data_IF_634823279205
#
_entry.id   IF_634823279205
#
_cell.length_a   1.000
_cell.length_b   1.000
_cell.length_c   1.000
_cell.angle_alpha   90.00
_cell.angle_beta   90.00
_cell.angle_gamma   90.00
#
_symmetry.space_group_name_H-M   'P 1'
#
loop_
_entity.id
_entity.type
_entity.pdbx_description
1 polymer ?
#
# COMPACT_ATOMS: atom_id res chain seq x y z
N UNK A 1 4.79 -14.42 -22.96
CA UNK A 1 4.26 -13.98 -21.21
C UNK A 1 3.74 -12.69 -21.79
N UNK A 2 2.72 -12.72 -20.76
CA UNK A 2 1.49 -11.73 -21.56
C UNK A 2 1.85 -10.22 -20.01
N UNK A 3 1.46 -9.15 -20.37
CA UNK A 3 2.41 -8.18 -19.03
C UNK A 3 1.52 -8.52 -17.79
N UNK A 4 0.31 -9.06 -17.28
CA UNK A 4 0.51 -9.76 -16.15
C UNK A 4 1.54 -10.59 -15.37
N UNK A 5 1.67 -11.51 -16.12
CA UNK A 5 2.77 -12.72 -15.92
C UNK A 5 4.17 -12.12 -15.52
N UNK A 6 4.58 -10.96 -16.17
CA UNK A 6 6.03 -10.19 -16.14
C UNK A 6 5.55 -9.48 -14.66
N UNK A 7 4.27 -8.57 -14.52
CA UNK A 7 4.26 -7.56 -13.19
C UNK A 7 4.22 -8.88 -11.88
N UNK A 8 3.46 -10.03 -12.12
CA UNK A 8 3.54 -10.74 -11.26
C UNK A 8 4.97 -11.60 -11.03
N UNK A 9 6.11 -11.08 -12.10
CA UNK A 9 7.45 -11.67 -10.93
C UNK A 9 7.78 -10.91 -10.14
N UNK A 10 7.11 -9.53 -9.88
CA UNK A 10 8.05 -8.65 -9.71
C UNK A 10 6.97 -8.68 -8.32
N UNK A 11 5.68 -8.81 -8.36
CA UNK A 11 4.43 -8.42 -6.79
C UNK A 11 3.62 -9.27 -6.33
N UNK A 12 4.01 -10.82 -6.99
CA UNK A 12 3.01 -11.95 -6.63
C UNK A 12 1.87 -11.65 -7.49
N UNK A 13 1.04 -12.79 -7.03
CA UNK A 13 -0.35 -12.19 -7.53
C UNK A 13 -0.97 -11.46 -7.59
N UNK A 14 -1.81 -10.82 -9.02
CA UNK A 14 -2.82 -9.58 -8.66
C UNK A 14 -4.09 -10.51 -9.58
N UNK A 15 -4.87 -9.14 -9.22
CA UNK A 15 -6.37 -9.78 -9.80
C UNK A 15 -6.39 -9.32 -11.03
N UNK A 16 -7.70 -9.32 -11.71
CA UNK A 16 -7.57 -9.05 -12.72
C UNK A 16 -8.25 -7.81 -13.06
N UNK A 17 -8.24 -6.89 -14.12
CA UNK A 17 -8.18 -5.56 -14.48
C UNK A 17 -7.08 -4.49 -13.55
N UNK A 18 -6.22 -5.00 -12.34
CA UNK A 18 -5.63 -4.63 -11.41
C UNK A 18 -4.11 -4.28 -12.66
N UNK A 19 -3.61 -4.49 -13.18
CA UNK A 19 -2.64 -4.40 -14.07
C UNK A 19 -3.03 -3.21 -15.35
N UNK A 20 -4.45 -3.15 -15.49
CA UNK A 20 -4.53 -2.51 -17.04
C UNK A 20 -4.23 -0.68 -16.50
N UNK A 21 -4.84 0.16 -15.29
CA UNK A 21 -3.79 1.32 -15.34
C UNK A 21 -2.47 1.44 -14.98
N UNK A 22 -1.98 0.83 -14.09
CA UNK A 22 -0.56 1.31 -13.87
C UNK A 22 0.13 0.75 -15.51
N UNK A 23 0.10 -0.23 -16.04
CA UNK A 23 0.37 -0.06 -17.37
C UNK A 23 0.53 1.28 -18.33
N UNK A 24 -0.67 1.47 -17.96
CA UNK A 24 -1.38 2.64 -19.21
C UNK A 24 -0.34 4.46 -18.40
N UNK A 25 -0.22 4.14 -17.16
CA UNK A 25 0.11 5.41 -16.46
C UNK A 25 1.70 5.24 -16.93
N UNK A 26 2.64 3.84 -17.04
CA UNK A 26 3.60 3.59 -16.93
C UNK A 26 4.09 3.97 -18.36
N UNK A 27 3.40 3.77 -19.70
CA UNK A 27 3.34 4.30 -20.53
C UNK A 27 3.46 5.25 -21.00
N UNK A 28 2.72 6.27 -20.30
CA UNK A 28 3.34 7.87 -20.41
C UNK A 28 4.46 8.48 -19.67
N UNK A 29 4.21 7.74 -18.45
CA UNK A 29 5.41 8.00 -17.83
C UNK A 29 7.03 7.93 -18.38
N UNK A 30 6.97 6.64 -18.84
CA UNK A 30 8.14 6.25 -19.85
C UNK A 30 8.47 6.92 -21.26
N UNK A 31 7.37 7.78 -21.67
CA UNK A 31 7.20 8.67 -22.75
C UNK A 31 7.51 10.06 -22.40
N UNK A 32 7.10 10.37 -21.72
CA UNK A 32 7.36 12.18 -20.63
C UNK A 32 8.47 12.05 -20.04
N UNK A 33 9.53 11.14 -19.96
CA UNK A 33 10.63 10.76 -19.17
C UNK A 33 11.52 10.94 -20.29
N UNK A 34 11.33 10.42 -21.44
CA UNK A 34 12.30 10.07 -23.08
C UNK A 34 12.46 11.35 -23.26
N UNK A 35 11.07 12.27 -23.14
CA UNK A 35 10.93 13.79 -24.01
C UNK A 35 12.27 14.05 -23.14
N UNK A 36 12.24 14.05 -21.50
CA UNK A 36 13.30 15.08 -21.23
C UNK A 36 14.92 14.58 -21.49
N UNK A 37 14.52 13.43 -21.23
CA UNK A 37 16.27 12.92 -21.70
C UNK A 37 16.93 12.78 -23.00
N UNK A 38 16.14 12.19 -23.66
CA UNK A 38 16.68 12.41 -25.50
C UNK A 38 15.21 12.76 -26.21
N UNK A 39 15.38 13.83 -26.43
CA UNK A 39 14.24 14.75 -27.28
C UNK A 39 14.24 13.91 -28.59
N UNK A 40 15.74 13.43 -29.37
CA UNK A 40 15.53 13.13 -30.61
C UNK A 40 15.07 12.15 -30.64
N UNK A 41 15.24 11.51 -29.48
CA UNK A 41 14.49 9.86 -29.61
C UNK A 41 12.84 9.95 -29.63
N UNK A 42 12.01 11.13 -30.07
CA UNK A 42 10.71 11.09 -29.81
C UNK A 42 10.04 10.59 -30.93
N UNK A 43 10.95 10.48 -32.09
CA UNK A 43 10.22 9.80 -33.20
C UNK A 43 9.83 8.12 -33.39
N UNK A 44 10.85 7.63 -32.22
CA UNK A 44 10.15 6.21 -32.03
C UNK A 44 8.93 6.10 -31.00
N UNK A 45 8.09 7.12 -30.70
CA UNK A 45 6.90 7.22 -29.93
C UNK A 45 6.16 7.94 -31.01
N UNK A 46 6.26 8.15 -32.38
CA UNK A 46 5.64 9.12 -32.93
C UNK A 46 4.45 8.18 -33.98
N UNK A 47 3.29 9.11 -34.02
CA UNK A 47 2.33 8.26 -34.41
C UNK A 47 1.62 9.87 -35.70
N UNK A 48 1.43 9.01 -36.84
CA UNK A 48 1.32 9.73 -38.50
C UNK A 48 -0.24 9.83 -38.26
N UNK A 49 -0.58 11.02 -38.55
CA UNK A 49 -1.73 11.48 -38.61
C UNK A 49 -2.16 12.65 -40.27
N UNK A 50 -3.35 12.36 -40.87
CA UNK A 50 -2.80 12.78 -41.76
C UNK A 50 -4.40 13.69 -42.20
N UNK A 51 -4.13 14.54 -43.28
CA UNK A 51 -5.66 15.55 -43.99
C UNK A 51 -6.61 14.46 -44.18
N UNK A 52 -7.67 14.83 -44.06
CA UNK A 52 -8.62 13.78 -45.06
C UNK A 52 -9.10 14.88 -46.35
N UNK A 53 -9.74 14.37 -47.60
CA UNK A 53 -10.40 14.78 -48.63
C UNK A 53 -10.90 16.05 -48.44
N UNK A 54 -10.46 17.18 -49.03
CA UNK A 54 -11.15 18.90 -48.79
C UNK A 54 -11.22 19.65 -47.40
N UNK A 55 -10.07 19.06 -47.08
CA UNK A 55 -9.56 19.49 -45.74
C UNK A 55 -7.93 20.29 -46.29
N UNK A 56 -7.29 21.44 -45.68
CA UNK A 56 -6.06 21.67 -45.67
C UNK A 56 -5.75 21.83 -44.20
N UNK A 57 -6.42 21.02 -43.17
CA UNK A 57 -5.86 20.87 -41.37
C UNK A 57 -5.90 19.59 -41.56
N UNK A 58 -5.19 19.58 -40.00
CA UNK A 58 -5.16 17.97 -39.69
C UNK A 58 -5.52 18.59 -38.22
N UNK A 59 -6.65 17.62 -37.64
CA UNK A 59 -7.18 18.21 -36.53
C UNK A 59 -6.19 17.51 -35.49
N UNK A 60 -6.01 18.20 -34.19
CA UNK A 60 -5.48 17.96 -33.12
C UNK A 60 -6.01 18.28 -32.20
N UNK A 61 -5.44 17.23 -30.54
CA UNK A 61 -5.61 18.27 -29.20
C UNK A 61 -4.45 19.28 -28.87
N UNK A 62 -5.13 20.28 -28.00
CA UNK A 62 -4.62 20.84 -27.15
C UNK A 62 -2.98 20.24 -26.53
N UNK A 63 -3.19 18.89 -25.96
CA UNK A 63 -2.66 18.30 -25.50
C UNK A 63 -1.51 17.61 -26.57
N UNK A 64 -1.75 17.73 -27.18
CA UNK A 64 -0.74 16.61 -28.75
C UNK A 64 0.59 17.52 -28.86
N UNK A 65 1.85 16.73 -28.61
CA UNK A 65 3.24 17.22 -28.93
C UNK A 65 3.42 17.20 -30.45
N UNK A 66 3.52 17.53 -31.30
CA UNK A 66 3.72 17.77 -32.43
C UNK A 66 5.61 17.83 -32.79
N UNK A 67 5.79 16.83 -33.69
CA UNK A 67 6.85 16.17 -33.69
C UNK A 67 7.60 17.52 -35.05
N UNK A 68 6.85 16.82 -36.22
CA UNK A 68 6.86 17.32 -37.62
C UNK A 68 5.28 17.80 -37.98
N UNK A 69 5.81 18.44 -38.91
CA UNK A 69 4.31 18.30 -40.15
C UNK A 69 5.17 18.68 -41.51
N UNK A 70 4.58 17.76 -42.27
CA UNK A 70 5.44 17.58 -43.56
C UNK A 70 3.74 17.99 -44.91
N UNK A 71 4.04 18.47 -45.76
CA UNK A 71 3.61 18.89 -46.85
C UNK A 71 4.11 17.78 -47.86
N UNK A 72 3.42 17.49 -48.53
CA UNK A 72 3.58 16.34 -49.80
C UNK A 72 3.49 17.03 -51.31
N UNK A 73 4.42 17.09 -51.77
CA UNK A 73 4.68 17.59 -53.33
C UNK A 73 5.00 16.53 -53.96
N UNK A 74 4.05 17.00 -55.26
CA UNK A 74 4.38 16.06 -56.76
C UNK A 74 5.36 16.69 -57.48
N UNK A 75 6.41 16.35 -58.12
CA UNK A 75 6.91 16.69 -58.88
C UNK A 75 7.40 15.60 -59.88
N UNK A 76 6.46 15.58 -61.40
CA UNK A 76 7.13 14.94 -62.33
C UNK A 76 6.35 13.20 -61.92
N UNK A 77 5.30 13.15 -61.30
CA UNK A 77 5.22 11.53 -60.60
C UNK A 77 6.24 11.45 -59.58
N UNK A 78 6.86 12.15 -58.87
CA UNK A 78 8.17 11.74 -58.05
C UNK A 78 7.27 12.46 -56.58
N UNK A 79 7.02 11.48 -55.53
CA UNK A 79 6.08 12.10 -54.38
C UNK A 79 7.49 12.21 -53.58
N UNK A 80 7.50 13.46 -52.70
CA UNK A 80 8.44 14.14 -51.80
C UNK A 80 7.88 14.90 -50.85
N UNK A 81 8.29 14.44 -48.95
CA UNK A 81 7.88 15.44 -48.39
C UNK A 81 8.69 16.39 -48.02
N UNK A 82 8.32 17.32 -47.80
CA UNK A 82 8.52 19.11 -47.66
C UNK A 82 8.04 18.91 -46.05
N UNK A 83 9.47 19.40 -45.17
CA UNK A 83 8.82 19.60 -44.24
C UNK A 83 8.61 21.03 -43.76
N UNK A 84 7.50 21.28 -43.23
CA UNK A 84 7.08 22.68 -42.94
C UNK A 84 7.28 23.10 -41.88
N UNK A 85 7.54 24.82 -41.62
CA UNK A 85 8.39 25.54 -40.73
C UNK A 85 6.81 26.46 -39.84
N UNK A 86 6.83 25.88 -38.74
CA UNK A 86 5.82 26.51 -37.65
C UNK A 86 5.88 28.66 -37.47
N UNK A 87 5.03 28.89 -37.96
CA UNK A 87 4.73 30.30 -37.80
C UNK A 87 3.52 30.66 -37.39
N UNK A 88 3.76 31.95 -36.47
CA UNK A 88 2.62 32.12 -35.50
C UNK A 88 1.15 32.53 -36.59
N UNK A 89 0.08 32.09 -36.13
CA UNK A 89 -1.12 32.27 -36.70
C UNK A 89 -1.92 33.64 -37.11
N UNK A 90 -0.97 34.83 -36.56
CA UNK A 90 -0.95 35.99 -36.90
C UNK A 90 -0.65 36.70 -38.37
N UNK A 91 0.50 35.52 -38.35
CA UNK A 91 1.02 35.73 -40.09
C UNK A 91 0.79 34.86 -40.89
N UNK A 92 -0.35 34.72 -41.05
CA UNK A 92 -1.44 33.69 -41.85
C UNK A 92 -1.41 34.10 -43.17
N UNK A 93 -2.21 35.91 -43.04
CA UNK A 93 -2.25 36.53 -44.05
C UNK A 93 -1.36 37.27 -44.79
N UNK A 94 -0.14 37.54 -44.56
CA UNK A 94 1.56 37.57 -45.32
C UNK A 94 1.54 36.77 -45.97
N UNK A 95 1.91 35.51 -45.04
CA UNK A 95 2.34 34.01 -46.22
C UNK A 95 1.08 33.52 -47.37
N UNK A 96 0.15 34.07 -47.00
CA UNK A 96 -1.04 33.69 -47.92
C UNK A 96 -0.88 34.72 -49.70
N UNK A 97 -0.44 36.35 -49.01
CA UNK A 97 -0.32 37.23 -49.94
C UNK A 97 0.46 36.94 -51.61
N UNK A 98 -0.12 36.50 -52.20
CA UNK A 98 0.68 36.52 -53.65
C UNK A 98 2.05 37.81 -53.90
N UNK A 99 1.81 38.96 -53.52
CA UNK A 99 2.56 39.61 -53.03
C UNK A 99 3.59 39.64 -51.87
N UNK A 100 3.46 39.59 -51.25
CA UNK A 100 4.19 38.89 -50.04
C UNK A 100 5.48 38.16 -50.31
N UNK A 101 6.88 38.89 -49.48
CA UNK A 101 8.37 38.24 -50.03
C UNK A 101 8.21 37.13 -48.55
N UNK A 102 7.41 36.86 -48.33
CA UNK A 102 7.21 35.79 -46.99
C UNK A 102 5.99 34.72 -47.61
N UNK A 103 5.83 35.00 -49.00
CA UNK A 103 4.57 33.63 -49.33
C UNK A 103 5.08 32.46 -49.07
N UNK A 104 4.33 31.55 -48.47
CA UNK A 104 4.36 30.12 -48.58
C UNK A 104 4.74 29.84 -49.76
N UNK A 105 5.86 28.53 -50.45
CA UNK A 105 5.60 27.85 -51.91
C UNK A 105 5.49 26.41 -51.58
N UNK A 106 5.54 25.50 -52.35
CA UNK A 106 5.17 24.09 -52.07
C UNK A 106 6.92 23.92 -51.69
N UNK A 107 7.61 24.59 -52.24
CA UNK A 107 9.22 24.84 -51.74
C UNK A 107 9.81 24.44 -50.54
N UNK A 108 8.61 25.62 -49.72
CA UNK A 108 8.96 26.14 -48.43
C UNK A 108 7.42 26.23 -47.65
N UNK A 109 6.67 25.18 -47.35
CA UNK A 109 5.64 25.44 -46.78
C UNK A 109 6.06 25.46 -45.53
N UNK A 110 4.76 26.58 -44.80
CA UNK A 110 4.63 26.30 -43.68
C UNK A 110 3.49 26.45 -43.02
N UNK A 111 3.51 26.04 -42.03
CA UNK A 111 2.12 25.69 -40.81
C UNK A 111 1.58 26.74 -39.70
N UNK A 112 0.45 26.60 -39.12
CA UNK A 112 0.04 27.29 -37.90
C UNK A 112 -0.90 26.90 -37.34
N UNK A 113 -0.48 26.78 -35.98
CA UNK A 113 -1.89 26.07 -35.08
C UNK A 113 -2.85 27.01 -34.84
N UNK A 114 -4.31 26.95 -34.78
CA UNK A 114 -5.06 27.49 -34.54
C UNK A 114 -6.52 26.69 -34.07
N UNK A 115 -7.24 26.97 -32.91
CA UNK A 115 -8.64 26.15 -33.01
C UNK A 115 -8.68 24.97 -33.32
N UNK A 116 -7.30 24.35 -32.88
CA UNK A 116 -6.99 23.11 -32.03
C UNK A 116 -6.62 22.22 -33.44
N UNK A 117 -6.24 23.01 -34.66
CA UNK A 117 -6.00 22.30 -36.14
C UNK A 117 -4.67 22.74 -36.28
N UNK A 118 -4.13 22.26 -37.35
CA UNK A 118 -2.65 22.32 -37.90
C UNK A 118 -2.83 22.90 -39.78
N UNK A 119 -3.29 23.64 -39.72
CA UNK A 119 -2.94 24.21 -41.31
C UNK A 119 -1.53 24.40 -41.62
N UNK A 120 -1.55 23.91 -43.21
CA UNK A 120 -0.46 24.34 -44.11
C UNK A 120 -0.55 24.73 -45.21
N UNK A 121 0.16 25.57 -45.45
CA UNK A 121 0.26 26.96 -46.20
C UNK A 121 1.51 26.01 -47.67
N UNK A 122 1.42 26.56 -48.31
CA UNK A 122 -0.14 26.50 -49.91
C UNK A 122 -1.36 25.07 -49.25
N UNK A 123 -2.12 25.92 -49.38
CA UNK A 123 -3.72 24.41 -49.06
C UNK A 123 -3.48 23.69 -50.11
N UNK A 124 -3.40 21.96 -49.24
CA UNK A 124 -3.73 21.56 -49.72
C UNK A 124 -4.75 20.54 -49.57
N UNK A 125 -5.47 20.50 -50.03
CA UNK A 125 -7.08 19.88 -49.96
C UNK A 125 -7.24 18.18 -49.98
N UNK A 126 -6.23 18.08 -50.56
CA UNK A 126 -6.15 16.63 -51.29
C UNK A 126 -6.02 15.67 -49.86
N UNK A 127 -6.63 14.78 -49.57
CA UNK A 127 -6.49 13.36 -48.41
C UNK A 127 -4.61 13.25 -48.81
N UNK A 128 -4.30 13.02 -47.49
CA UNK A 128 -2.55 12.54 -47.75
C UNK A 128 -1.86 13.71 -47.47
N UNK A 129 -2.03 14.62 -48.27
CA UNK A 129 -0.96 15.52 -48.57
C UNK A 129 -0.51 16.52 -47.39
N UNK A 130 -0.93 16.66 -46.63
CA UNK A 130 -0.77 17.06 -44.92
C UNK A 130 -0.64 15.56 -44.05
N UNK A 131 1.05 15.49 -43.59
CA UNK A 131 1.12 14.61 -42.60
C UNK A 131 1.86 15.28 -41.52
N UNK A 132 1.42 14.77 -40.28
CA UNK A 132 1.87 15.30 -38.79
C UNK A 132 2.01 14.24 -37.91
N UNK A 133 3.59 14.58 -37.57
CA UNK A 133 3.70 13.27 -36.84
C UNK A 133 3.51 14.16 -35.53
N UNK A 134 3.31 13.17 -34.58
CA UNK A 134 2.86 13.84 -32.89
C UNK A 134 2.98 12.57 -32.34
N UNK A 135 3.61 12.53 -30.98
CA UNK A 135 3.97 11.87 -29.93
C UNK A 135 2.44 11.11 -29.58
N UNK A 136 2.59 9.57 -29.62
CA UNK A 136 1.72 9.13 -29.09
C UNK A 136 2.08 7.97 -28.05
N UNK A 137 0.96 8.25 -27.26
CA UNK A 137 1.08 7.75 -26.01
C UNK A 137 0.20 5.69 -26.52
N UNK A 138 1.39 4.76 -26.42
CA UNK A 138 0.59 3.62 -27.07
C UNK A 138 -0.51 3.07 -26.45
N UNK A 139 -1.38 2.04 -26.55
CA UNK A 139 -2.47 1.69 -26.16
C UNK A 139 -2.26 0.23 -26.16
N UNK A 140 -2.85 0.00 -24.62
CA UNK A 140 -2.15 -1.53 -24.03
C UNK A 140 -4.00 -1.99 -24.19
N UNK A 141 -4.06 -2.89 -24.77
CA UNK A 141 -5.03 -3.75 -25.46
C UNK A 141 -5.92 -5.38 -24.73
N UNK A 142 -4.43 -5.50 -24.20
CA UNK A 142 -4.85 -7.00 -23.60
C UNK A 142 -3.60 -7.09 -22.26
N UNK A 143 -4.20 -6.25 -20.93
CA UNK A 143 -3.40 -6.07 -19.84
C UNK A 143 -3.53 -7.25 -19.30
N UNK A 144 -4.52 -8.02 -19.20
CA UNK A 144 -4.22 -9.16 -18.05
C UNK A 144 -4.15 -10.48 -19.35
N UNK A 145 -3.99 -10.61 -20.34
CA UNK A 145 -3.91 -11.45 -21.22
C UNK A 145 -2.28 -12.00 -21.51
N UNK A 146 -2.31 -12.65 -23.11
CA UNK A 146 -1.10 -12.88 -23.10
C UNK A 146 -0.37 -11.97 -24.25
N UNK A 147 -0.87 -11.39 -24.48
CA UNK A 147 -0.14 -9.68 -25.01
C UNK A 147 0.89 -9.21 -24.50
N UNK A 148 1.91 -9.11 -24.79
CA UNK A 148 3.18 -8.25 -24.13
C UNK A 148 3.81 -7.08 -25.18
N UNK A 149 2.62 -6.85 -26.07
CA UNK A 149 3.29 -5.17 -26.91
C UNK A 149 2.15 -4.11 -27.14
N UNK A 150 2.57 -3.32 -27.30
CA UNK A 150 2.32 -1.74 -26.61
C UNK A 150 2.04 -1.09 -27.97
N UNK A 151 0.72 -1.13 -28.87
CA UNK A 151 1.11 -0.31 -30.37
C UNK A 151 1.73 1.22 -30.46
N UNK A 152 2.57 1.28 -31.37
CA UNK A 152 3.61 1.67 -31.66
C UNK A 152 4.40 2.40 -30.43
N UNK A 153 4.54 1.54 -29.54
CA UNK A 153 6.19 1.83 -28.35
C UNK A 153 7.60 1.00 -29.13
N UNK A 154 8.29 1.38 -28.59
CA UNK A 154 9.03 0.32 -28.49
C UNK A 154 9.49 -0.42 -27.93
N UNK A 155 9.63 -1.68 -28.47
CA UNK A 155 10.03 -3.11 -27.66
C UNK A 155 11.04 -3.13 -26.69
N UNK A 156 12.18 -2.33 -26.88
CA UNK A 156 13.42 -2.24 -26.01
C UNK A 156 12.67 -1.74 -24.55
N UNK A 157 11.82 -0.76 -24.86
CA UNK A 157 11.04 0.37 -23.32
C UNK A 157 10.02 -0.46 -22.90
N UNK A 158 8.97 -1.83 -23.63
CA UNK A 158 8.15 -2.21 -22.61
C UNK A 158 9.20 -2.89 -21.52
N UNK A 159 10.07 -3.62 -21.09
CA UNK A 159 10.57 -3.62 -19.66
C UNK A 159 10.09 -2.27 -18.61
N UNK A 160 10.64 -1.18 -19.43
CA UNK A 160 10.23 -0.15 -18.07
C UNK A 160 8.96 0.74 -18.07
N UNK A 161 8.02 -0.19 -18.64
CA UNK A 161 6.42 -0.01 -18.36
C UNK A 161 6.35 -0.88 -17.45
N UNK A 162 6.40 -1.93 -17.59
CA UNK A 162 6.59 -3.16 -16.84
C UNK A 162 6.69 -2.60 -15.22
N UNK A 163 8.05 -2.46 -15.05
CA UNK A 163 8.58 -2.06 -13.92
C UNK A 163 7.72 -0.40 -13.20
N UNK A 164 7.71 -0.16 -14.10
CA UNK A 164 6.81 0.85 -13.48
C UNK A 164 5.43 0.81 -12.98
N UNK A 165 4.67 -0.11 -13.77
CA UNK A 165 3.28 -1.10 -13.38
C UNK A 165 3.56 -1.66 -11.85
N UNK A 166 4.78 -2.56 -12.21
CA UNK A 166 4.81 -3.52 -10.63
C UNK A 166 5.42 -2.03 -9.94
N UNK A 167 5.87 -0.95 -9.77
CA UNK A 167 6.20 -0.91 -8.78
C UNK A 167 4.64 0.48 -7.69
N UNK A 168 3.90 0.99 -9.05
CA UNK A 168 2.80 0.96 -8.28
C UNK A 168 1.76 -0.26 -7.82
N UNK A 169 1.78 -1.59 -8.60
CA UNK A 169 1.13 -2.49 -7.89
C UNK A 169 1.77 -2.92 -6.38
N UNK A 170 2.79 -2.80 -6.66
CA UNK A 170 3.40 -2.82 -5.00
C UNK A 170 3.02 -2.08 -4.36
N UNK A 171 3.12 -0.79 -4.43
CA UNK A 171 2.35 0.58 -3.42
C UNK A 171 1.07 0.38 -2.84
N UNK A 172 0.06 0.14 -4.34
CA UNK A 172 -1.26 -0.08 -3.85
C UNK A 172 -1.54 -1.25 -3.03
N UNK A 173 -0.23 -2.64 -2.64
CA UNK A 173 -0.54 -3.56 -1.82
C UNK A 173 -0.01 -3.01 -0.88
N UNK A 174 0.93 -2.35 -0.40
CA UNK A 174 1.46 -1.96 0.43
C UNK A 174 0.60 -1.19 1.08
N UNK A 175 -0.50 -0.49 0.66
CA UNK A 175 -1.86 0.88 0.85
C UNK A 175 -2.55 -0.12 1.41
N UNK A 176 -3.17 -1.32 0.90
CA UNK A 176 -4.19 -2.26 0.83
C UNK A 176 -3.71 -3.09 2.48
N UNK A 177 -2.61 -2.98 2.82
CA UNK A 177 -2.34 -4.07 3.67
C UNK A 177 -2.31 -3.84 5.05
N UNK A 178 -4.12 -4.23 5.07
CA UNK A 178 -4.86 -3.83 6.42
C UNK A 178 -4.80 -5.30 7.08
N UNK A 179 -3.63 -6.34 7.26
CA UNK A 179 -3.86 -7.43 7.96
C UNK A 179 -2.60 -7.24 9.10
N UNK A 180 -2.96 -6.35 10.06
CA UNK A 180 -2.73 -6.47 11.51
C UNK A 180 -3.57 -7.28 11.86
N UNK A 181 -3.25 -8.35 12.90
CA UNK A 181 -4.35 -8.74 13.35
C UNK A 181 -4.67 -8.08 14.37
N UNK A 182 -5.78 -7.66 14.33
CA UNK A 182 -6.68 -6.15 15.44
C UNK A 182 -7.08 -7.21 16.78
N UNK A 183 -7.14 -8.35 16.45
CA UNK A 183 -8.27 -9.20 16.91
C UNK A 183 -7.74 -10.13 17.86
N UNK A 184 -7.06 -9.63 19.45
CA UNK A 184 -6.67 -11.25 20.44
C UNK A 184 -8.07 -11.17 20.94
N UNK A 185 -8.78 -12.64 20.10
CA UNK A 185 -10.00 -12.88 20.76
C UNK A 185 -9.78 -13.69 21.60
N UNK A 186 -10.26 -13.51 22.90
CA UNK A 186 -10.12 -14.11 24.39
C UNK A 186 -11.53 -15.05 24.84
N UNK A 187 -12.48 -14.41 23.68
CA UNK A 187 -13.72 -14.87 24.15
C UNK A 187 -14.48 -16.12 24.30
N UNK A 188 -14.23 -16.93 23.46
CA UNK A 188 -14.19 -18.37 23.65
C UNK A 188 -13.52 -19.01 25.24
N UNK A 189 -11.71 -18.29 25.30
CA UNK A 189 -11.53 -19.24 26.51
C UNK A 189 -12.01 -18.15 27.83
N UNK A 190 -12.80 -17.34 27.96
CA UNK A 190 -13.39 -16.58 28.45
C UNK A 190 -15.04 -16.89 28.88
N UNK A 191 -15.55 -17.89 28.05
CA UNK A 191 -16.66 -18.26 28.31
C UNK A 191 -16.94 -19.56 29.35
N UNK A 192 -15.46 -20.02 28.84
CA UNK A 192 -14.98 -21.26 29.93
C UNK A 192 -15.07 -20.47 31.35
N UNK A 193 -14.36 -19.70 30.96
CA UNK A 193 -14.11 -18.71 32.87
C UNK A 193 -15.24 -17.74 33.48
N UNK A 194 -16.45 -18.15 32.72
CA UNK A 194 -17.71 -17.89 33.71
C UNK A 194 -17.87 -18.68 34.47
N UNK A 195 -17.33 -19.78 34.62
CA UNK A 195 -17.75 -20.89 35.84
C UNK A 195 -16.58 -20.90 36.26
N UNK A 196 -15.29 -20.33 36.60
CA UNK A 196 -14.86 -20.00 37.59
C UNK A 196 -15.38 -19.79 39.44
N UNK A 197 -15.31 -20.87 40.23
CA UNK A 197 -15.95 -20.46 40.98
C UNK A 197 -15.37 -19.30 41.87
N UNK A 198 -16.96 -18.46 41.96
CA UNK A 198 -17.07 -16.75 42.73
C UNK A 198 -17.22 -16.50 44.02
N UNK A 199 -17.50 -18.33 44.53
CA UNK A 199 -17.46 -18.45 46.35
C UNK A 199 -17.04 -19.70 46.62
N UNK A 200 -17.04 -19.49 48.03
CA UNK A 200 -16.88 -21.12 48.62
C UNK A 200 -17.74 -22.39 48.15
N UNK A 201 -18.69 -21.58 47.76
CA UNK A 201 -19.58 -22.50 47.74
C UNK A 201 -19.52 -23.14 46.44
N UNK A 202 -19.07 -22.67 44.82
CA UNK A 202 -18.73 -23.09 44.22
C UNK A 202 -17.82 -23.92 43.70
N UNK A 203 -16.67 -24.49 45.10
CA UNK A 203 -15.79 -25.10 45.30
C UNK A 203 -16.36 -26.22 46.15
N UNK A 204 -16.97 -26.49 45.96
CA UNK A 204 -18.37 -27.86 47.22
C UNK A 204 -17.70 -27.81 48.65
N UNK A 205 -17.65 -26.13 48.84
CA UNK A 205 -17.62 -26.39 50.19
C UNK A 205 -19.04 -25.86 50.72
N UNK A 206 -19.43 -26.59 51.51
CA UNK A 206 -20.45 -26.44 52.22
C UNK A 206 -20.13 -24.89 53.39
N UNK A 207 -21.77 -24.52 53.30
CA UNK A 207 -21.30 -23.05 54.14
C UNK A 207 -21.32 -23.35 55.75
N UNK A 208 -21.06 -24.17 56.24
CA UNK A 208 -21.09 -25.01 57.50
C UNK A 208 -19.43 -24.93 57.84
N UNK A 209 -18.48 -24.77 56.83
CA UNK A 209 -17.24 -24.39 57.02
C UNK A 209 -16.86 -23.15 56.53
N UNK A 210 -17.33 -22.53 55.98
CA UNK A 210 -16.99 -20.74 55.51
C UNK A 210 -18.04 -20.22 56.24
N UNK A 211 -19.49 -20.61 56.63
CA UNK A 211 -20.11 -20.13 57.19
C UNK A 211 -20.85 -20.71 58.70
N UNK A 212 -20.91 -19.07 59.49
CA UNK A 212 -21.50 -18.90 60.70
C UNK A 212 -20.99 -20.41 62.36
N UNK A 213 -20.32 -21.44 61.61
CA UNK A 213 -19.64 -22.26 62.52
C UNK A 213 -18.23 -21.72 63.28
N UNK A 214 -17.56 -20.23 63.35
CA UNK A 214 -16.80 -19.69 64.57
C UNK A 214 -15.18 -20.15 63.85
N UNK A 215 -14.95 -21.31 63.07
CA UNK A 215 -13.75 -21.75 63.12
C UNK A 215 -12.68 -20.56 62.09
N UNK A 216 -13.65 -20.20 61.37
CA UNK A 216 -12.69 -19.32 60.27
C UNK A 216 -13.51 -17.57 60.68
N UNK A 217 -14.48 -17.46 61.23
CA UNK A 217 -14.43 -16.20 61.47
C UNK A 217 -13.81 -15.79 62.98
N UNK A 218 -13.22 -16.81 63.89
CA UNK A 218 -12.26 -16.20 64.80
C UNK A 218 -11.14 -15.96 65.32
N UNK A 219 -10.66 -16.59 63.94
CA UNK A 219 -9.29 -16.57 63.70
C UNK A 219 -8.73 -15.23 62.66
N UNK A 220 -9.60 -14.02 62.18
CA UNK A 220 -9.32 -13.20 61.64
C UNK A 220 -8.82 -13.78 60.24
N UNK A 221 -8.97 -14.75 59.71
CA UNK A 221 -8.69 -15.63 58.67
C UNK A 221 -9.97 -15.24 57.39
N UNK A 222 -8.83 -14.55 56.07
CA UNK A 222 -9.98 -14.00 55.11
C UNK A 222 -9.86 -15.50 54.34
N UNK A 223 -10.35 -16.10 53.82
CA UNK A 223 -9.95 -17.33 52.18
C UNK A 223 -9.31 -15.93 51.25
N UNK A 224 -8.88 -15.42 50.54
CA UNK A 224 -8.88 -14.60 49.50
C UNK A 224 -9.23 -15.49 47.96
N UNK A 225 -10.56 -15.41 48.51
CA UNK A 225 -11.03 -16.00 47.60
C UNK A 225 -11.71 -15.02 46.22
N UNK A 226 -12.02 -13.67 46.59
CA UNK A 226 -12.22 -12.88 45.46
C UNK A 226 -11.21 -11.37 45.16
N UNK A 227 -10.57 -11.41 46.58
CA UNK A 227 -9.40 -10.25 46.46
C UNK A 227 -8.01 -10.41 46.20
N UNK A 228 -8.14 -10.33 44.70
CA UNK A 228 -6.54 -10.58 44.52
C UNK A 228 -6.73 -11.41 43.43
N UNK A 229 -7.52 -12.00 43.09
CA UNK A 229 -7.66 -12.96 42.45
C UNK A 229 -7.20 -12.25 40.43
N UNK A 230 -6.56 -12.60 39.59
CA UNK A 230 -6.05 -11.48 38.42
C UNK A 230 -7.57 -11.71 37.67
N UNK A 231 -7.73 -10.25 36.89
CA UNK A 231 -8.85 -10.61 35.85
C UNK A 231 -8.58 -10.67 34.74
N UNK A 232 -9.11 -11.67 34.51
CA UNK A 232 -8.93 -12.11 32.82
C UNK A 232 -8.99 -10.72 31.78
N UNK A 233 -10.24 -9.66 32.48
CA UNK A 233 -10.64 -8.11 32.00
C UNK A 233 -9.67 -7.82 31.27
N UNK A 234 -8.31 -7.36 32.23
CA UNK A 234 -7.37 -6.85 31.63
C UNK A 234 -6.34 -7.06 30.78
N UNK A 235 -6.35 -8.37 30.35
CA UNK A 235 -6.11 -9.42 29.26
C UNK A 235 -6.75 -8.86 28.19
N UNK A 236 -8.52 -9.42 28.13
CA UNK A 236 -9.34 -9.41 27.46
C UNK A 236 -9.71 -7.90 26.95
N UNK A 237 -9.60 -7.06 27.06
CA UNK A 237 -10.07 -5.47 26.94
C UNK A 237 -8.94 -5.07 26.41
N UNK A 238 -7.80 -5.62 25.90
CA UNK A 238 -6.61 -4.81 25.54
C UNK A 238 -7.61 -3.78 24.29
N UNK A 239 -7.25 -2.82 24.64
CA UNK A 239 -7.97 -1.87 24.06
C UNK A 239 -7.05 -1.20 23.70
N UNK A 240 -6.75 -0.56 21.84
CA UNK A 240 -6.08 0.04 21.79
C UNK A 240 -6.42 1.47 21.60
N UNK A 241 -7.40 2.16 22.50
CA UNK A 241 -7.75 3.25 22.90
C UNK A 241 -7.17 3.50 24.09
N UNK A 242 -6.85 3.00 24.90
CA UNK A 242 -6.03 2.63 26.27
C UNK A 242 -4.32 3.02 26.21
N UNK A 243 -4.25 2.13 24.72
CA UNK A 243 -2.80 2.60 24.46
C UNK A 243 -2.24 3.84 23.76
N UNK A 244 -3.21 4.42 22.97
CA UNK A 244 -3.40 5.65 22.57
C UNK A 244 -4.33 6.87 23.09
N UNK A 245 -4.15 6.38 24.75
CA UNK A 245 -5.08 7.46 25.59
C UNK A 245 -3.93 8.76 25.85
N UNK A 246 -4.50 9.81 26.49
CA UNK A 246 -3.86 11.22 25.99
C UNK A 246 -2.48 11.79 26.78
N UNK A 247 -2.10 10.01 27.21
CA UNK A 247 -0.48 10.21 27.96
C UNK A 247 0.63 9.10 27.03
N UNK A 248 -0.04 8.30 25.80
CA UNK A 248 0.81 7.92 24.72
C UNK A 248 2.08 8.49 24.03
N UNK A 249 2.72 7.53 23.64
CA UNK A 249 3.90 7.92 23.05
C UNK A 249 3.81 8.45 22.05
N UNK A 250 2.63 8.57 20.95
CA UNK A 250 2.23 9.62 20.21
C UNK A 250 1.50 10.91 20.38
N UNK A 251 2.37 11.66 21.77
CA UNK A 251 1.11 12.63 21.80
C UNK A 251 1.51 13.58 20.82
N UNK A 252 0.27 14.59 21.39
CA UNK A 252 -0.46 15.89 20.36
C UNK A 252 0.64 16.54 19.66
N UNK A 253 1.89 16.86 19.46
CA UNK A 253 2.55 17.38 19.38
C UNK A 253 2.50 17.99 17.62
N UNK A 254 2.81 16.69 16.99
CA UNK A 254 3.39 16.60 15.48
C UNK A 254 2.34 16.66 14.64
N UNK A 255 1.13 16.32 14.52
CA UNK A 255 0.43 16.33 13.70
C UNK A 255 -1.11 17.37 13.78
N UNK A 256 -1.60 18.22 12.68
CA UNK A 256 -2.80 18.91 12.47
C UNK A 256 -4.04 18.56 12.91
N UNK A 257 -4.27 17.31 12.51
CA UNK A 257 -5.65 16.76 13.06
C UNK A 257 -5.80 15.02 13.60
N UNK A 258 -6.18 15.60 15.05
CA UNK A 258 -6.21 14.05 16.05
C UNK A 258 -7.14 13.18 15.90
N UNK A 259 -8.27 13.61 15.09
CA UNK A 259 -8.87 11.76 14.97
C UNK A 259 -8.49 10.95 13.78
N UNK A 260 -7.56 11.31 13.17
CA UNK A 260 -6.79 10.51 11.79
C UNK A 260 -5.55 9.39 11.96
N UNK A 261 -4.99 10.13 13.28
CA UNK A 261 -3.27 9.77 13.84
C UNK A 261 -3.41 8.94 15.02
N UNK A 262 -4.15 8.12 15.35
CA UNK A 262 -4.77 7.55 16.66
C UNK A 262 -5.16 6.05 15.84
N UNK A 263 -5.40 5.95 15.24
CA UNK A 263 -5.99 4.76 14.38
C UNK A 263 -5.16 3.61 13.11
N UNK A 264 -4.52 3.31 13.55
CA UNK A 264 -3.40 2.54 12.78
C UNK A 264 -4.04 2.14 11.56
N UNK A 265 -4.78 1.99 11.41
CA UNK A 265 -5.75 1.89 10.07
C UNK A 265 -5.82 3.04 8.78
N UNK A 266 -5.46 4.14 9.67
CA UNK A 266 -5.30 5.21 8.90
C UNK A 266 -4.49 4.90 8.20
N UNK A 267 -3.26 4.62 9.18
CA UNK A 267 -1.83 4.55 8.68
C UNK A 267 -1.18 4.15 7.20
N UNK A 268 -2.24 2.99 6.80
CA UNK A 268 -1.88 2.14 5.84
C UNK A 268 -2.89 3.16 4.98
N UNK A 269 -3.47 3.74 5.06
CA UNK A 269 -4.08 4.42 4.22
C UNK A 269 -3.28 5.63 3.86
N UNK A 270 -3.02 6.43 4.46
CA UNK A 270 -2.03 7.62 4.46
C UNK A 270 -0.58 7.09 3.75
N UNK A 271 -0.12 6.21 4.14
CA UNK A 271 0.77 5.19 3.08
C UNK A 271 0.70 5.29 2.11
N UNK A 272 -0.68 4.91 1.79
CA UNK A 272 -1.12 4.81 0.19
C UNK A 272 -1.13 6.14 -0.66
N UNK A 273 -1.90 6.94 0.13
CA UNK A 273 -1.94 8.68 -0.27
C UNK A 273 -1.02 9.06 -0.81
N UNK A 274 0.25 8.67 0.28
CA UNK A 274 1.71 9.42 -0.09
C UNK A 274 2.10 8.96 -0.90
N UNK A 275 2.06 7.61 -1.61
CA UNK A 275 2.68 6.92 -2.63
C UNK A 275 1.53 6.99 -4.54
N UNK A 276 0.39 7.02 -4.01
CA UNK A 276 -0.16 7.34 -5.27
C UNK A 276 -0.91 8.72 -5.75
N UNK A 277 -0.75 9.74 -4.96
CA UNK A 277 -0.93 10.84 -4.95
C UNK A 277 0.22 11.64 -5.13
N UNK A 278 0.92 11.63 -4.59
CA UNK A 278 2.08 12.43 -3.87
C UNK A 278 3.39 12.28 -4.80
N UNK A 279 3.54 10.73 -4.85
CA UNK A 279 4.74 10.08 -5.48
C UNK A 279 6.14 10.28 -4.44
N UNK A 280 5.65 10.64 -3.22
CA UNK A 280 6.84 11.07 -2.15
C UNK A 280 7.77 10.09 -1.25
N UNK A 281 8.62 9.00 -1.61
CA UNK A 281 9.33 7.90 -1.60
C UNK A 281 10.14 8.15 0.02
N UNK A 282 9.83 9.35 0.21
CA UNK A 282 11.10 9.95 1.29
C UNK A 282 9.57 9.90 2.44
N UNK A 283 8.65 10.09 2.15
CA UNK A 283 7.23 10.29 3.00
C UNK A 283 6.89 8.95 3.63
N UNK A 284 6.51 8.27 2.36
CA UNK A 284 6.33 6.78 2.56
C UNK A 284 7.45 5.62 3.49
N UNK A 285 8.55 6.11 3.24
CA UNK A 285 9.45 5.40 3.77
C UNK A 285 9.46 5.63 5.77
N UNK A 286 9.76 7.19 6.26
CA UNK A 286 8.88 7.51 7.26
C UNK A 286 7.73 7.07 8.01
N UNK A 287 6.69 6.90 7.19
CA UNK A 287 5.44 6.37 7.31
C UNK A 287 5.66 4.93 8.04
N UNK A 288 6.24 4.07 6.93
CA UNK A 288 6.73 2.69 7.09
C UNK A 288 7.53 2.36 8.34
N UNK A 289 8.36 2.93 8.55
CA UNK A 289 9.16 3.20 9.70
C UNK A 289 8.57 3.38 10.98
N UNK A 290 7.61 4.18 11.05
CA UNK A 290 6.30 4.34 11.93
C UNK A 290 5.80 3.53 12.02
N UNK A 291 4.99 2.62 11.40
CA UNK A 291 3.96 1.73 11.58
C UNK A 291 4.93 0.14 12.08
N UNK A 292 6.39 0.27 11.51
CA UNK A 292 7.57 -0.94 12.16
C UNK A 292 7.60 -0.57 13.63
N UNK A 293 7.53 0.39 13.86
CA UNK A 293 7.93 1.37 15.26
C UNK A 293 6.55 0.87 16.25
N UNK A 294 5.75 0.98 15.94
CA UNK A 294 4.14 0.46 16.29
C UNK A 294 4.17 -0.78 16.68
N UNK A 295 4.11 -1.17 15.63
CA UNK A 295 4.07 -2.94 15.43
C UNK A 295 5.12 -3.96 16.75
N UNK A 296 6.26 -3.08 17.21
CA UNK A 296 7.18 -3.45 17.70
C UNK A 296 6.69 -3.29 19.23
N UNK A 297 6.71 -1.75 19.51
CA UNK A 297 6.07 -1.64 20.28
C UNK A 297 5.04 -2.04 21.05
N UNK A 298 3.94 -2.77 20.38
CA UNK A 298 2.21 -3.35 20.74
C UNK A 298 3.02 -4.61 20.95
N UNK A 299 3.54 -5.35 20.46
CA UNK A 299 4.02 -7.16 20.69
C UNK A 299 4.98 -6.65 22.42
N UNK A 300 5.66 -5.33 23.07
CA UNK A 300 6.26 -5.44 24.18
C UNK A 300 4.88 -4.83 24.91
N UNK A 301 4.07 -4.34 24.73
CA UNK A 301 3.06 -4.01 25.77
C UNK A 301 2.33 -4.79 25.84
N UNK A 302 1.80 -5.90 24.85
CA UNK A 302 1.28 -7.17 25.35
C UNK A 302 2.27 -8.27 26.42
N UNK A 303 3.49 -8.48 25.87
CA UNK A 303 3.74 -9.19 26.66
C UNK A 303 3.64 -8.90 28.42
N UNK A 304 4.39 -7.33 28.43
CA UNK A 304 4.08 -6.70 29.97
C UNK A 304 2.83 -6.99 30.54
N UNK A 305 1.66 -7.09 29.60
CA UNK A 305 0.68 -7.10 30.37
C UNK A 305 0.61 -9.03 30.92
N UNK A 306 0.72 -9.46 29.93
CA UNK A 306 0.75 -11.19 30.16
C UNK A 306 1.56 -11.80 31.01
N UNK A 307 2.64 -10.89 31.36
CA UNK A 307 3.81 -10.83 32.53
C UNK A 307 3.45 -10.52 33.76
N UNK A 308 2.34 -9.30 33.55
CA UNK A 308 1.75 -9.13 35.11
C UNK A 308 0.69 -9.79 35.14
N UNK A 309 -0.10 -10.33 34.47
CA UNK A 309 -1.31 -11.41 34.72
C UNK A 309 -0.14 -12.78 35.28
N UNK A 310 0.59 -13.81 34.77
CA UNK A 310 1.00 -14.16 35.30
C UNK A 310 1.37 -14.38 36.60
N UNK A 311 2.03 -12.92 37.56
CA UNK A 311 2.44 -12.78 38.29
C UNK A 311 1.68 -12.70 39.18
N UNK A 312 0.96 -11.89 39.02
CA UNK A 312 -0.63 -11.90 39.68
C UNK A 312 -1.27 -13.27 40.23
N UNK A 313 -1.10 -13.93 39.10
CA UNK A 313 -1.86 -15.50 39.32
C UNK A 313 -0.76 -16.04 39.91
N UNK A 314 0.30 -15.99 40.51
CA UNK A 314 1.19 -16.83 41.13
C UNK A 314 1.15 -16.38 42.26
N UNK A 315 1.22 -14.74 43.14
CA UNK A 315 0.70 -14.29 43.81
C UNK A 315 -0.22 -15.20 44.74
N UNK A 316 -1.47 -14.60 43.98
CA UNK A 316 -3.09 -15.23 44.24
C UNK A 316 -3.25 -16.72 44.56
N UNK A 317 -2.39 -17.63 43.61
CA UNK A 317 -2.36 -19.53 43.86
C UNK A 317 -0.99 -19.43 45.24
N UNK A 318 -0.06 -18.91 45.18
CA UNK A 318 0.62 -18.98 46.83
C UNK A 318 -0.29 -18.98 47.93
N UNK A 319 -1.42 -17.33 47.87
CA UNK A 319 -1.64 -16.74 49.02
C UNK A 319 -2.95 -17.98 49.34
N UNK A 320 -3.40 -18.72 48.41
CA UNK A 320 -4.16 -19.57 48.49
C UNK A 320 -3.66 -20.86 48.75
N UNK A 321 -2.36 -21.63 48.48
CA UNK A 321 -2.02 -22.73 49.32
C UNK A 321 -1.62 -22.23 50.75
N UNK A 322 -1.41 -21.29 51.03
CA UNK A 322 -0.99 -20.90 52.33
C UNK A 322 -2.41 -20.92 53.11
N UNK A 323 -3.85 -20.82 52.57
CA UNK A 323 -4.80 -20.41 53.30
C UNK A 323 -5.28 -22.24 53.28
N UNK A 324 -4.40 -23.14 52.57
CA UNK A 324 -5.05 -24.46 52.83
C UNK A 324 -3.92 -25.52 53.94
N UNK A 325 -3.00 -24.37 54.17
CA UNK A 325 -2.03 -25.08 54.91
C UNK A 325 -2.29 -24.97 56.59
N UNK A 326 -3.36 -23.82 56.53
CA UNK A 326 -3.86 -23.42 57.91
C UNK A 326 -4.95 -24.10 58.34
N UNK A 327 -5.67 -24.43 57.38
CA UNK A 327 -6.97 -25.62 57.24
C UNK A 327 -6.63 -26.84 57.59
N UNK A 328 -5.77 -27.57 56.69
CA UNK A 328 -5.12 -29.22 57.08
C UNK A 328 -4.79 -29.14 58.43
N UNK A 329 -4.27 -28.19 59.56
CA UNK A 329 -4.27 -28.53 60.92
C UNK A 329 -5.83 -28.30 61.41
N UNK A 330 -6.91 -28.25 60.99
CA UNK A 330 -7.85 -28.19 61.67
C UNK A 330 -9.07 -29.61 61.59
N UNK A 331 -9.19 -30.14 60.57
CA UNK A 331 -9.99 -31.63 59.79
C UNK A 331 -9.50 -32.05 58.65
N UNK A 332 -9.06 -33.41 59.06
CA UNK A 332 -8.64 -34.03 58.05
C UNK A 332 -9.14 -34.57 56.53
N UNK A 333 -10.48 -34.58 56.92
CA UNK A 333 -11.63 -34.77 56.26
C UNK A 333 -11.98 -34.10 54.84
N UNK A 334 -12.23 -32.77 55.54
CA UNK A 334 -13.04 -31.43 54.96
C UNK A 334 -11.85 -30.92 54.00
N UNK A 335 -10.32 -31.01 54.56
CA UNK A 335 -9.47 -30.30 54.07
C UNK A 335 -9.20 -31.54 52.75
N UNK A 336 -9.37 -32.69 52.68
CA UNK A 336 -9.19 -33.27 51.49
C UNK A 336 -9.81 -32.79 50.45
N UNK A 337 -10.96 -32.90 50.56
CA UNK A 337 -11.99 -32.91 49.20
C UNK A 337 -11.82 -31.10 49.16
N UNK A 338 -11.24 -30.17 49.94
CA UNK A 338 -11.10 -29.28 49.59
C UNK A 338 -10.17 -28.80 48.44
N UNK A 339 -8.80 -29.65 49.12
CA UNK A 339 -7.55 -29.75 48.58
C UNK A 339 -7.70 -30.41 46.86
N UNK A 340 -9.05 -31.62 46.99
CA UNK A 340 -9.11 -31.98 45.54
C UNK A 340 -9.32 -30.55 44.48
N UNK A 341 -10.73 -29.88 45.22
CA UNK A 341 -11.26 -29.07 44.26
C UNK A 341 -10.33 -27.94 44.19
N UNK A 342 -9.50 -27.18 45.08
CA UNK A 342 -8.38 -26.52 44.77
C UNK A 342 -7.33 -26.88 43.67
N UNK A 343 -6.79 -28.26 43.41
CA UNK A 343 -6.10 -28.93 42.54
C UNK A 343 -6.83 -28.70 41.09
N UNK A 344 -8.31 -29.08 41.50
CA UNK A 344 -9.27 -28.70 39.78
C UNK A 344 -9.10 -26.86 39.48
N UNK A 345 -9.78 -26.32 40.91
CA UNK A 345 -9.00 -25.05 40.18
C UNK A 345 -7.86 -24.47 39.62
N UNK A 346 -7.04 -25.24 40.36
CA UNK A 346 -5.57 -24.75 39.71
C UNK A 346 -5.16 -25.38 39.07
N UNK A 347 -5.59 -26.61 38.38
CA UNK A 347 -5.47 -27.19 36.90
C UNK A 347 -6.09 -26.33 35.53
N UNK A 348 -7.25 -25.85 35.93
CA UNK A 348 -8.36 -24.95 35.42
C UNK A 348 -7.67 -23.87 34.77
N UNK A 349 -6.85 -23.11 35.77
CA UNK A 349 -6.48 -21.93 35.96
C UNK A 349 -5.04 -22.35 35.12
N UNK A 350 -4.45 -23.08 35.18
CA UNK A 350 -3.24 -23.64 34.45
C UNK A 350 -3.48 -23.63 32.98
N UNK A 351 -4.94 -24.35 33.41
CA UNK A 351 -5.61 -24.66 31.51
C UNK A 351 -5.57 -23.20 30.75
N UNK A 352 -6.19 -22.57 31.34
CA UNK A 352 -6.29 -20.70 30.82
C UNK A 352 -5.61 -20.03 30.52
N UNK A 353 -4.16 -20.16 31.22
CA UNK A 353 -2.90 -19.53 31.27
C UNK A 353 -2.11 -20.16 30.46
N UNK A 354 -1.80 -21.52 29.35
CA UNK A 354 -1.34 -22.17 29.36
C UNK A 354 -2.32 -21.38 27.53
N UNK A 355 -4.24 -21.65 27.42
CA UNK A 355 -4.60 -21.40 26.44
C UNK A 355 -3.96 -19.93 25.73
N UNK A 356 -4.51 -18.79 26.87
CA UNK A 356 -3.82 -17.60 27.08
C UNK A 356 -2.51 -17.53 26.07
N UNK A 357 -1.56 -17.72 26.67
CA UNK A 357 -0.11 -18.03 25.56
C UNK A 357 0.06 -18.72 24.74
N UNK A 358 -0.73 -19.74 24.50
CA UNK A 358 -0.87 -20.07 23.14
C UNK A 358 -1.48 -19.15 21.86
N UNK A 359 -2.70 -18.51 22.35
CA UNK A 359 -3.32 -17.30 21.98
C UNK A 359 -2.37 -16.64 21.66
N UNK A 360 -1.47 -16.12 22.38
CA UNK A 360 -0.90 -14.32 22.36
C UNK A 360 0.42 -15.19 21.73
N UNK A 361 0.82 -16.50 21.77
CA UNK A 361 2.10 -17.14 20.43
C UNK A 361 1.44 -17.32 19.01
N UNK A 362 0.21 -17.37 19.07
CA UNK A 362 -0.55 -17.16 17.57
C UNK A 362 -0.49 -15.75 16.99
N UNK A 363 -1.01 -15.04 17.82
CA UNK A 363 -1.12 -13.60 17.62
C UNK A 363 0.43 -13.25 17.43
N UNK A 364 1.34 -12.73 18.16
CA UNK A 364 2.94 -12.86 17.46
C UNK A 364 3.20 -13.26 16.71
N UNK A 365 3.27 -14.35 16.22
CA UNK A 365 3.45 -14.95 15.05
C UNK A 365 3.01 -14.64 13.86
N UNK A 366 1.37 -14.59 13.63
CA UNK A 366 0.83 -13.45 12.59
C UNK A 366 1.18 -12.25 12.64
N UNK A 367 1.38 -11.57 14.00
CA UNK A 367 2.15 -10.12 13.76
C UNK A 367 3.93 -10.13 12.96
N UNK A 368 4.35 -11.10 13.20
CA UNK A 368 6.10 -11.34 12.56
C UNK A 368 5.83 -11.64 11.15
N UNK A 369 4.95 -12.26 11.07
CA UNK A 369 4.47 -12.69 9.92
C UNK A 369 4.04 -11.66 8.93
N UNK A 370 3.01 -10.48 9.20
CA UNK A 370 2.40 -9.73 8.80
C UNK A 370 3.99 -7.91 8.21
N UNK A 371 4.83 -8.27 9.51
CA UNK A 371 5.46 -7.71 9.47
C UNK A 371 6.77 -7.87 8.35
N UNK A 372 7.46 -9.13 7.96
CA UNK A 372 8.19 -10.22 6.71
C UNK A 372 7.26 -9.66 5.65
N UNK A 373 5.92 -9.85 5.43
CA UNK A 373 5.41 -9.46 4.41
C UNK A 373 5.62 -7.98 4.17
N UNK A 374 5.16 -7.09 4.91
CA UNK A 374 5.22 -5.91 4.74
C UNK A 374 6.86 -5.21 4.20
N UNK A 375 7.82 -5.74 4.99
CA UNK A 375 9.36 -5.51 4.93
C UNK A 375 10.01 -6.24 2.91
N UNK A 376 9.07 -7.04 3.12
CA UNK A 376 9.36 -7.56 1.79
C UNK A 376 8.33 -6.97 0.47
N UNK A 377 7.82 -6.43 0.80
CA UNK A 377 6.92 -5.70 -0.35
C UNK A 377 7.93 -4.03 -0.14
N UNK A 378 8.40 -3.64 0.94
CA UNK A 378 9.01 -2.41 0.49
C UNK A 378 10.62 -2.49 0.04
N UNK A 379 11.59 -3.89 0.07
CA UNK A 379 12.61 -3.68 -0.20
C UNK A 379 12.09 -4.34 -2.10
N UNK A 380 11.47 -4.85 -1.99
CA UNK A 380 10.47 -5.29 -3.44
C UNK A 380 10.30 -3.92 -4.49
N UNK A 381 9.49 -2.96 -3.78
CA UNK A 381 9.20 -1.72 -3.99
C UNK A 381 10.60 -0.62 -4.75
N UNK A 382 11.55 -1.27 -3.41
CA UNK A 382 13.13 -0.22 -3.65
C UNK A 382 13.66 -0.67 -4.80
N UNK A 383 13.92 -2.18 -5.34
CA UNK A 383 14.45 -2.71 -6.10
C UNK A 383 13.58 -2.59 -7.39
N UNK A 384 12.37 -2.63 -7.64
CA UNK A 384 11.89 -2.08 -8.92
C UNK A 384 11.88 -0.88 -9.74
N UNK A 385 11.84 0.02 -8.39
CA UNK A 385 12.14 1.60 -8.53
C UNK A 385 13.42 1.82 -9.05
N UNK A 386 14.84 1.33 -8.69
CA UNK A 386 16.11 1.65 -8.88
C UNK A 386 16.46 0.99 -10.06
N UNK A 387 15.66 -0.28 -9.99
CA UNK A 387 15.74 -0.87 -12.09
C UNK A 387 15.17 -0.03 -12.76
N UNK A 388 14.04 0.54 -12.53
CA UNK A 388 13.52 1.49 -13.82
C UNK A 388 14.05 2.74 -13.83
N UNK A 389 14.85 3.02 -12.89
CA UNK A 389 15.61 4.42 -12.91
C UNK A 389 17.39 4.30 -13.77
N UNK A 390 17.90 2.85 -13.33
CA UNK A 390 19.05 2.62 -14.24
C UNK A 390 18.21 2.20 -15.78
N UNK A 391 16.93 1.93 -16.15
CA UNK A 391 17.14 1.16 -17.26
C UNK A 391 17.02 2.73 -18.03
N UNK A 392 16.80 3.64 -18.02
CA UNK A 392 17.17 5.54 -18.35
C UNK A 392 18.46 5.58 -18.43
N UNK A 393 19.52 4.81 -17.81
CA UNK A 393 20.97 5.54 -18.06
C UNK A 393 21.59 5.13 -19.73
N UNK A 394 21.02 4.23 -19.87
CA UNK A 394 21.63 3.82 -21.71
C UNK A 394 21.17 5.33 -22.49
N UNK A 395 20.09 5.64 -22.38
CA UNK A 395 19.48 6.64 -23.19
C UNK A 395 19.87 8.09 -22.74
N UNK A 396 20.05 8.00 -21.35
CA UNK A 396 20.95 9.75 -20.89
C UNK A 396 22.28 9.94 -21.57
N UNK A 397 22.99 9.52 -22.06
CA UNK A 397 24.41 9.65 -22.30
C UNK A 397 24.51 9.38 -23.96
N UNK A 398 23.49 9.32 -24.63
CA UNK A 398 23.39 9.62 -26.56
C UNK A 398 23.95 11.12 -26.79
N UNK A 399 23.86 12.19 -25.53
CA UNK A 399 23.79 13.43 -26.05
C UNK A 399 25.08 13.65 -25.97
N UNK A 400 25.67 13.26 -25.67
CA UNK A 400 27.41 13.57 -26.27
C UNK A 400 28.11 12.79 -26.69
N UNK A 401 27.94 12.94 -28.19
CA UNK A 401 28.68 12.36 -28.78
C UNK A 401 30.01 13.07 -28.53
N UNK A 402 31.17 12.67 -28.86
CA UNK A 402 32.61 13.09 -28.94
C UNK A 402 32.84 13.77 -30.12
N UNK A 403 33.08 14.78 -29.61
CA UNK A 403 33.41 16.29 -30.90
C UNK A 403 35.31 15.73 -31.56
#
# INVERSE_FOLDING_TARGET
MGFKTDIQKYTGTIADGDSAQPLADGVKDVVNRMMKISPDSMFMFSGLIQNTSGNSYVAISDTDKILDVNRLKVLNGVITYRNCVEIPASLRGDVQDAGSLHKATEEFPVYYKFNGRIYVLPSAPTADKIQVNKVVYGAITDADGNSSSIANFPTGMVPLVILYASSKIILQKMASYSSLPTDLNFSGLLGSATSIPSSAADFGLSTDILGNSGVLNDTGFEIPLDSGKPSIGDIANFDLGELFGNSGILDEGDFNDPADKKDPTTWFTTLGDMIEDDEDTELATAQSQKISSFLSWYQQALAERLQKFNADYQVWSGKLQNAIQILSKESDTKVQEYNVNLQKYSAHWQGISASVNATVQSFNANLQKAQLDYQWLQERYQFVSQEYEKGFLPYANKGEAPS
#
